data_IF_879015620104
#
_entry.id   IF_879015620104
#
_cell.length_a   1.000
_cell.length_b   1.000
_cell.length_c   1.000
_cell.angle_alpha   90.00
_cell.angle_beta   90.00
_cell.angle_gamma   90.00
#
_symmetry.space_group_name_H-M   'P 1'
#
loop_
_entity.id
_entity.type
_entity.pdbx_description
1 polymer ?
#
# COMPACT_ATOMS: atom_id res chain seq x y z
N UNK A 1 12.81 -1.12 3.29
CA UNK A 1 13.40 -0.47 4.14
C UNK A 1 11.62 0.31 4.96
N UNK A 2 11.50 1.22 4.82
CA UNK A 2 10.04 1.69 5.48
C UNK A 2 9.43 0.82 6.15
N UNK A 3 8.97 -0.64 5.55
CA UNK A 3 8.27 -1.35 6.38
C UNK A 3 9.20 -1.77 7.70
N UNK A 4 10.05 -2.08 7.39
CA UNK A 4 11.00 -2.79 8.66
C UNK A 4 10.81 -1.93 9.62
N UNK A 5 11.34 -0.18 9.29
CA UNK A 5 11.41 0.68 10.26
C UNK A 5 10.22 0.87 11.05
N UNK A 6 9.34 0.82 10.61
CA UNK A 6 7.78 1.16 10.72
C UNK A 6 7.42 -0.18 11.63
N UNK A 7 7.67 -1.22 11.44
CA UNK A 7 7.39 -2.15 11.94
C UNK A 7 8.29 -2.45 13.60
N UNK A 8 9.48 -1.59 13.50
CA UNK A 8 10.05 -1.72 14.52
C UNK A 8 9.76 -0.63 15.46
N UNK A 9 8.87 0.29 15.24
CA UNK A 9 8.57 1.78 16.02
C UNK A 9 7.10 1.35 16.57
N UNK A 10 6.55 0.47 15.59
CA UNK A 10 5.05 0.39 16.15
C UNK A 10 4.46 -0.07 17.27
N UNK A 11 5.42 -0.43 17.97
CA UNK A 11 5.20 -0.30 19.86
C UNK A 11 4.64 1.13 20.15
N UNK A 12 5.53 2.16 19.64
CA UNK A 12 5.43 3.42 20.20
C UNK A 12 4.09 4.15 19.55
N UNK A 13 4.40 3.80 18.27
CA UNK A 13 2.92 4.43 17.51
C UNK A 13 2.12 4.11 18.16
N UNK A 14 1.52 2.94 18.48
CA UNK A 14 0.35 2.14 19.00
C UNK A 14 0.05 2.82 20.52
N UNK A 15 1.23 3.53 20.91
CA UNK A 15 0.98 4.39 22.41
C UNK A 15 0.17 5.58 21.81
N UNK A 16 0.60 6.39 21.14
CA UNK A 16 0.96 7.50 20.80
C UNK A 16 -0.82 7.72 19.89
N UNK A 17 -1.35 6.79 19.19
CA UNK A 17 -2.46 6.77 18.21
C UNK A 17 -3.57 6.85 19.18
N UNK A 18 -3.72 6.37 20.61
CA UNK A 18 -4.88 6.38 21.16
C UNK A 18 -5.10 7.79 21.88
N UNK A 19 -3.83 8.40 22.08
CA UNK A 19 -3.88 9.65 22.34
C UNK A 19 -3.92 11.12 21.35
N UNK A 20 -3.37 10.90 20.31
CA UNK A 20 -3.80 12.25 19.41
C UNK A 20 -4.34 11.60 17.72
N UNK A 21 -4.96 10.23 17.95
CA UNK A 21 -6.03 10.08 16.84
C UNK A 21 -5.14 10.30 15.39
N UNK A 22 -6.22 10.33 14.52
CA UNK A 22 -5.59 10.29 12.96
C UNK A 22 -5.09 11.69 12.74
N UNK A 23 -4.82 12.41 13.91
CA UNK A 23 -3.27 13.35 13.58
C UNK A 23 -2.07 13.45 13.89
N UNK A 24 -1.62 11.93 14.28
CA UNK A 24 -0.48 11.71 14.38
C UNK A 24 -0.35 11.32 12.85
N UNK A 25 -0.96 11.07 11.96
CA UNK A 25 -0.82 11.15 10.55
C UNK A 25 -0.39 12.30 10.06
N UNK A 26 -0.54 13.73 10.43
CA UNK A 26 -0.44 14.91 10.11
C UNK A 26 1.37 15.23 9.84
N UNK A 27 1.81 14.91 11.20
CA UNK A 27 3.14 14.90 11.10
C UNK A 27 3.92 14.58 10.07
N UNK A 28 4.09 13.03 9.47
CA UNK A 28 4.89 12.16 8.59
C UNK A 28 3.90 13.23 7.21
N UNK A 29 3.04 13.93 7.48
CA UNK A 29 2.48 14.13 5.90
C UNK A 29 2.59 16.15 5.41
N UNK A 30 2.97 16.60 6.79
CA UNK A 30 3.74 17.92 7.00
C UNK A 30 5.38 17.72 6.50
N UNK A 31 5.97 16.66 6.89
CA UNK A 31 7.25 16.51 6.66
C UNK A 31 7.58 15.89 5.26
N UNK A 32 6.43 15.20 4.36
CA UNK A 32 6.75 15.13 2.67
C UNK A 32 6.28 16.28 2.21
N UNK A 33 5.55 16.85 2.41
CA UNK A 33 5.32 18.50 2.21
C UNK A 33 6.12 19.41 2.16
N UNK A 34 7.14 19.39 3.09
CA UNK A 34 7.94 20.51 3.54
C UNK A 34 9.34 19.68 2.55
N UNK A 35 9.45 18.16 2.84
CA UNK A 35 10.77 17.81 1.51
C UNK A 35 10.64 18.12 0.39
N UNK A 36 9.43 18.06 -0.19
CA UNK A 36 8.90 18.33 -1.20
C UNK A 36 8.87 20.01 -1.93
N UNK A 37 8.85 20.60 -1.47
CA UNK A 37 9.13 21.99 -1.39
C UNK A 37 10.50 22.24 -1.27
N UNK A 38 11.32 21.77 -0.23
CA UNK A 38 12.67 21.83 -0.16
C UNK A 38 13.33 21.13 -1.52
N UNK A 39 13.42 20.17 -2.21
CA UNK A 39 13.07 19.57 -3.39
C UNK A 39 13.27 20.60 -4.61
N UNK A 40 12.26 21.38 -5.06
CA UNK A 40 12.00 21.79 -5.43
C UNK A 40 13.06 23.46 -5.55
N UNK A 41 12.75 23.85 -4.58
CA UNK A 41 14.09 24.71 -4.59
C UNK A 41 15.11 24.52 -4.50
N UNK A 42 16.03 23.71 -4.03
CA UNK A 42 17.12 23.37 -4.12
C UNK A 42 17.67 22.02 -4.39
N UNK A 43 18.02 21.87 -5.90
CA UNK A 43 17.64 20.33 -6.44
C UNK A 43 19.20 19.72 -5.92
N UNK A 44 20.05 20.02 -5.15
CA UNK A 44 21.33 19.23 -4.56
C UNK A 44 20.97 18.31 -3.05
N UNK A 45 19.62 18.04 -3.02
CA UNK A 45 18.61 17.88 -1.56
C UNK A 45 18.51 16.61 -2.09
N UNK A 46 18.96 15.65 -2.51
CA UNK A 46 18.49 13.99 -3.38
C UNK A 46 18.25 13.33 -2.11
N UNK A 47 19.50 13.49 -1.05
CA UNK A 47 19.33 12.51 -0.24
C UNK A 47 17.64 12.58 0.61
N UNK A 48 17.46 13.66 0.50
CA UNK A 48 15.88 14.09 1.69
C UNK A 48 14.76 12.91 0.73
N UNK A 49 15.08 12.62 -0.16
CA UNK A 49 14.08 11.40 -0.60
C UNK A 49 14.42 10.29 0.41
N UNK A 50 14.90 9.80 1.21
CA UNK A 50 14.53 8.71 2.04
C UNK A 50 14.53 9.11 3.23
N UNK A 51 13.87 10.00 3.84
CA UNK A 51 13.05 10.88 4.90
C UNK A 51 12.28 11.32 4.20
N UNK A 52 11.51 11.07 2.96
CA UNK A 52 9.96 11.67 2.18
C UNK A 52 9.52 10.47 2.30
N UNK A 53 10.40 9.29 1.71
CA UNK A 53 9.86 7.48 1.32
C UNK A 53 9.50 6.78 3.10
N UNK A 54 10.31 7.01 4.18
CA UNK A 54 9.53 6.79 4.95
C UNK A 54 8.50 7.57 5.84
N UNK A 55 8.54 9.10 5.57
CA UNK A 55 7.58 9.50 6.34
C UNK A 55 6.24 9.20 5.60
N UNK A 56 6.27 9.04 4.06
CA UNK A 56 5.06 9.28 3.04
C UNK A 56 4.61 7.48 3.26
N UNK A 57 5.31 6.63 4.06
CA UNK A 57 5.32 5.14 4.04
C UNK A 57 4.03 5.27 5.68
N UNK A 58 5.09 6.23 6.61
CA UNK A 58 4.14 5.86 7.40
C UNK A 58 2.89 7.06 7.95
N UNK A 59 2.54 7.43 7.00
CA UNK A 59 0.68 8.30 6.45
C UNK A 59 -0.22 6.89 6.57
N UNK A 60 -0.33 6.29 5.80
CA UNK A 60 -1.18 5.01 5.66
C UNK A 60 -0.64 4.35 6.88
N UNK A 61 -0.06 3.56 7.13
CA UNK A 61 0.23 3.04 8.46
C UNK A 61 -0.40 3.82 9.96
N UNK A 62 -0.26 5.05 9.83
CA UNK A 62 -0.54 5.90 11.37
C UNK A 62 -2.44 5.92 10.90
N UNK A 63 -2.86 6.00 9.73
CA UNK A 63 -4.57 6.11 9.30
C UNK A 63 -4.86 4.83 9.75
N UNK A 64 -4.58 3.50 9.34
CA UNK A 64 -4.85 2.57 9.50
C UNK A 64 -4.72 2.00 10.97
N UNK A 65 -3.92 2.69 11.89
CA UNK A 65 -4.07 2.29 13.35
C UNK A 65 -5.24 3.15 13.86
N UNK A 66 -5.46 4.20 13.29
CA UNK A 66 -6.24 5.26 13.98
C UNK A 66 -8.05 4.90 12.98
N UNK A 67 -7.92 4.04 11.91
CA UNK A 67 -9.24 3.68 11.53
C UNK A 67 -9.57 2.28 12.35
N UNK A 68 -8.96 1.74 12.64
CA UNK A 68 -9.21 0.51 13.85
C UNK A 68 -9.61 1.28 15.30
N UNK A 69 -9.27 2.44 15.43
CA UNK A 69 -10.43 3.05 17.08
C UNK A 69 -11.50 3.59 16.50
N UNK A 70 -11.98 3.61 15.18
CA UNK A 70 -12.89 4.32 14.65
C UNK A 70 -13.17 5.81 14.83
N UNK A 71 -11.60 6.06 14.25
CA UNK A 71 -10.93 7.83 14.43
C UNK A 71 -10.86 8.29 12.85
N UNK A 72 -11.29 7.47 12.08
CA UNK A 72 -10.97 8.01 10.63
C UNK A 72 -12.04 8.08 10.19
N UNK A 73 -12.28 8.98 9.11
CA UNK A 73 -13.75 9.77 8.20
C UNK A 73 -13.33 8.95 7.18
N UNK A 74 -13.73 7.82 6.69
CA UNK A 74 -13.37 7.34 4.78
C UNK A 74 -13.86 8.31 4.22
N UNK A 75 -14.93 8.43 3.93
CA UNK A 75 -15.53 9.71 3.21
C UNK A 75 -14.82 10.76 2.98
N UNK A 76 -14.10 11.69 3.78
CA UNK A 76 -13.72 12.54 3.82
C UNK A 76 -11.95 12.39 3.37
N UNK A 77 -11.43 11.93 3.73
CA UNK A 77 -10.00 11.18 3.31
C UNK A 77 -10.46 10.58 1.61
N UNK A 78 -11.73 10.24 1.08
CA UNK A 78 -11.67 9.79 0.16
C UNK A 78 -11.66 11.26 -0.91
N UNK A 79 -12.82 12.08 -0.77
CA UNK A 79 -13.02 13.13 -1.15
C UNK A 79 -11.93 14.16 -1.04
N UNK A 80 -11.87 14.05 0.36
CA UNK A 80 -9.97 15.26 0.37
C UNK A 80 -9.04 14.96 -0.38
N UNK A 81 -8.62 13.40 0.00
CA UNK A 81 -7.28 12.95 -0.82
C UNK A 81 -7.35 13.65 -2.55
N UNK A 82 -8.41 12.96 -2.86
CA UNK A 82 -8.76 12.84 -4.05
C UNK A 82 -9.07 14.16 -5.06
N UNK A 83 -9.31 15.28 -4.11
CA UNK A 83 -9.46 16.88 -4.96
C UNK A 83 -8.30 17.56 -4.47
N UNK A 84 -7.11 16.88 -3.38
CA UNK A 84 -5.96 17.40 -3.53
C UNK A 84 -5.24 17.04 -4.27
N UNK A 85 -5.58 16.06 -5.04
CA UNK A 85 -4.49 15.55 -6.07
C UNK A 85 -4.69 16.16 -7.16
N UNK A 86 -5.82 15.72 -7.53
CA UNK A 86 -6.15 17.00 -9.22
C UNK A 86 -5.80 17.92 -8.77
N UNK A 87 -5.60 18.84 -7.65
CA UNK A 87 -5.34 19.61 -7.44
C UNK A 87 -3.99 20.10 -7.60
N UNK A 88 -3.27 19.34 -6.96
CA UNK A 88 -1.70 18.99 -7.31
C UNK A 88 -1.07 18.50 -8.79
N UNK A 89 -2.16 18.35 -9.59
CA UNK A 89 -1.98 17.59 -11.05
C UNK A 89 -2.36 18.85 -11.78
N UNK A 90 -3.54 19.42 -11.60
CA UNK A 90 -3.74 20.82 -12.64
C UNK A 90 -3.21 21.91 -12.11
N UNK A 91 -2.96 22.16 -11.15
CA UNK A 91 -2.33 23.74 -10.61
C UNK A 91 -0.67 23.71 -10.26
N UNK A 92 -0.43 22.71 -9.65
CA UNK A 92 1.46 22.27 -8.95
C UNK A 92 2.62 21.65 -9.90
N UNK A 93 1.91 21.25 -11.63
CA UNK A 93 2.77 20.71 -12.33
C UNK A 93 3.40 19.32 -11.86
N UNK A 94 2.87 18.56 -10.94
CA UNK A 94 2.63 16.99 -10.67
C UNK A 94 2.62 15.99 -11.92
N UNK A 95 3.10 15.45 -11.96
CA UNK A 95 2.86 14.34 -13.37
C UNK A 95 1.36 13.33 -12.58
N UNK A 96 1.06 13.20 -13.48
CA UNK A 96 -0.34 12.38 -13.63
C UNK A 96 0.03 10.79 -13.06
N UNK A 97 1.21 10.59 -13.65
CA UNK A 97 1.25 8.98 -13.25
C UNK A 97 2.03 8.73 -11.75
N UNK A 98 1.37 8.10 -11.23
CA UNK A 98 1.33 7.42 -9.73
C UNK A 98 2.37 6.09 -9.44
N UNK A 99 3.26 5.84 -10.69
CA UNK A 99 4.13 4.97 -10.86
C UNK A 99 5.49 5.44 -11.35
N UNK A 100 6.15 5.33 -11.66
CA UNK A 100 7.88 5.32 -12.66
C UNK A 100 7.50 5.19 -13.61
N UNK A 101 7.64 6.03 -14.43
CA UNK A 101 7.55 6.14 -16.21
C UNK A 101 8.83 6.13 -16.89
N UNK A 102 9.74 4.97 -17.01
CA UNK A 102 11.09 5.55 -18.08
C UNK A 102 10.86 6.67 -18.99
N UNK A 103 12.05 7.54 -18.51
CA UNK A 103 11.57 8.72 -19.56
C UNK A 103 11.11 10.16 -19.12
N UNK A 104 10.48 9.90 -17.99
CA UNK A 104 9.75 11.16 -17.38
C UNK A 104 10.99 12.04 -16.94
N UNK A 105 10.70 13.40 -17.45
CA UNK A 105 11.30 14.21 -16.15
C UNK A 105 11.29 13.85 -14.72
N UNK A 106 10.15 13.33 -14.38
CA UNK A 106 9.85 14.10 -12.87
C UNK A 106 8.75 12.54 -12.90
N UNK A 107 8.97 11.83 -11.31
CA UNK A 107 8.54 10.83 -10.56
C UNK A 107 7.79 11.36 -9.72
N UNK A 108 6.19 10.73 -9.20
CA UNK A 108 5.96 11.00 -7.94
C UNK A 108 6.38 9.55 -6.87
N UNK A 109 6.86 8.66 -7.50
CA UNK A 109 7.12 7.63 -6.47
C UNK A 109 8.99 7.45 -6.15
N UNK A 110 9.37 8.35 -6.59
CA UNK A 110 10.92 8.02 -6.32
C UNK A 110 11.55 10.25 -6.57
N UNK A 111 11.71 10.84 -5.01
CA UNK A 111 11.06 10.35 -4.41
C UNK A 111 9.58 10.50 -3.77
N UNK A 112 8.68 9.78 -3.13
CA UNK A 112 7.41 9.67 -2.76
C UNK A 112 6.69 11.41 -2.73
N UNK A 113 6.12 11.76 -3.58
CA UNK A 113 5.90 14.17 -3.42
C UNK A 113 4.64 14.05 -2.55
N UNK A 114 4.15 14.87 -2.96
CA UNK A 114 3.03 15.27 -1.95
C UNK A 114 1.57 14.85 -2.64
N UNK A 115 1.61 14.94 -3.70
CA UNK A 115 0.30 14.16 -4.97
C UNK A 115 0.41 12.77 -5.02
N UNK A 116 1.79 11.64 -4.94
CA UNK A 116 1.57 10.42 -4.34
C UNK A 116 0.85 10.13 -2.89
N UNK A 117 1.29 11.18 -2.10
CA UNK A 117 0.67 10.93 -0.63
C UNK A 117 -1.05 10.79 -0.87
N UNK A 118 -1.54 12.57 -1.28
CA UNK A 118 -2.55 12.72 -1.08
C UNK A 118 -3.78 11.60 -2.17
N UNK A 119 -2.89 11.38 -3.16
CA UNK A 119 -3.39 9.66 -3.88
C UNK A 119 -3.63 8.43 -2.61
N UNK A 120 -2.99 8.78 -2.02
CA UNK A 120 -2.71 6.89 -0.86
C UNK A 120 -3.62 7.60 -0.12
N UNK A 121 -3.65 8.70 -0.02
CA UNK A 121 -4.72 8.99 1.64
C UNK A 121 -6.07 8.34 0.86
N UNK A 122 -6.33 8.95 -0.36
CA UNK A 122 -8.00 8.79 -1.09
C UNK A 122 -8.19 7.47 -1.37
N UNK A 123 -7.09 6.52 -1.27
CA UNK A 123 -6.90 4.81 -1.66
C UNK A 123 -7.30 4.45 0.25
N UNK A 124 -6.56 5.05 0.81
CA UNK A 124 -6.94 5.11 2.66
C UNK A 124 -8.53 4.95 2.83
N UNK A 125 -9.16 6.26 2.51
CA UNK A 125 -10.39 6.22 2.55
C UNK A 125 -11.65 5.50 2.13
N UNK A 126 -10.86 4.90 1.03
CA UNK A 126 -11.60 4.09 0.31
C UNK A 126 -11.72 2.50 0.86
N UNK A 127 -10.71 2.25 1.47
CA UNK A 127 -9.90 1.10 2.49
C UNK A 127 -10.94 1.27 3.53
N UNK A 128 -11.15 2.26 4.39
CA UNK A 128 -11.55 2.11 5.26
C UNK A 128 -13.40 2.33 5.09
N UNK A 129 -13.77 3.20 4.18
CA UNK A 129 -15.30 2.52 3.93
C UNK A 129 -16.12 1.21 3.29
N UNK A 130 -14.84 0.53 2.63
CA UNK A 130 -15.11 -0.73 2.28
C UNK A 130 -14.70 -1.94 3.74
N UNK A 131 -13.82 -1.31 4.57
CA UNK A 131 -13.85 -2.07 5.78
C UNK A 131 -14.85 -2.00 6.58
N UNK A 132 -15.60 -0.94 6.75
CA UNK A 132 -16.83 -0.27 7.14
C UNK A 132 -18.10 -1.06 6.94
N UNK A 133 -18.21 -1.16 5.46
CA UNK A 133 -19.28 -1.97 4.95
C UNK A 133 -19.34 -3.66 5.44
N UNK A 134 -18.08 -3.69 5.08
CA UNK A 134 -17.73 -5.63 5.31
C UNK A 134 -18.07 -5.71 6.64
N UNK A 135 -18.77 -4.75 7.44
CA UNK A 135 -18.72 -5.04 8.83
C UNK A 135 -17.21 -5.00 9.69
N UNK A 136 -16.80 -4.25 10.67
CA UNK A 136 -15.93 -4.03 11.65
C UNK A 136 -15.64 -6.23 11.97
N UNK A 137 -15.15 -6.16 11.31
CA UNK A 137 -14.30 -7.94 11.86
C UNK A 137 -13.55 -8.09 13.13
N UNK A 138 -13.73 -8.64 14.00
CA UNK A 138 -13.05 -8.75 15.10
C UNK A 138 -11.75 -8.70 14.68
N UNK A 139 -10.81 -8.43 14.93
CA UNK A 139 -9.47 -9.32 15.10
C UNK A 139 -9.17 -10.22 15.45
N UNK A 140 -8.52 -10.99 14.32
CA UNK A 140 -8.19 -12.29 14.44
C UNK A 140 -9.78 -13.21 13.62
N UNK A 141 -10.73 -12.75 13.13
CA UNK A 141 -11.45 -13.27 12.01
C UNK A 141 -10.42 -13.86 10.92
N UNK A 142 -11.76 -15.02 10.49
CA UNK A 142 -10.67 -15.75 9.42
C UNK A 142 -10.56 -14.96 8.48
N UNK A 143 -11.42 -13.77 7.91
CA UNK A 143 -11.18 -13.22 6.76
C UNK A 143 -9.82 -11.95 7.03
N UNK A 144 -9.74 -11.65 8.41
CA UNK A 144 -9.03 -10.11 8.24
C UNK A 144 -7.63 -11.45 8.46
N UNK A 145 -7.45 -12.36 9.03
CA UNK A 145 -6.41 -13.46 9.06
C UNK A 145 -5.38 -13.39 7.62
N UNK A 146 -6.63 -14.11 6.34
CA UNK A 146 -6.34 -14.03 5.40
C UNK A 146 -5.87 -12.92 4.68
N UNK A 147 -6.46 -11.90 4.85
CA UNK A 147 -6.31 -10.79 4.27
C UNK A 147 -4.69 -10.16 4.86
N UNK A 148 -4.57 -10.48 5.90
CA UNK A 148 -3.29 -9.70 6.79
C UNK A 148 -2.42 -10.79 6.31
N UNK A 149 -2.38 -12.26 6.11
CA UNK A 149 -1.73 -13.10 5.74
C UNK A 149 -1.21 -13.45 3.98
N UNK A 150 -2.09 -12.51 3.58
CA UNK A 150 -1.87 -12.56 1.96
C UNK A 150 -1.15 -11.36 1.28
N UNK A 151 -1.46 -10.24 2.43
CA UNK A 151 -1.11 -8.69 1.92
C UNK A 151 0.22 -8.45 1.95
N UNK A 152 1.24 -9.13 2.66
CA UNK A 152 2.63 -9.01 2.12
C UNK A 152 3.20 -9.85 0.80
N UNK A 153 2.66 -11.19 0.80
CA UNK A 153 3.11 -11.86 -0.35
C UNK A 153 2.66 -11.20 -1.29
N UNK A 154 1.82 -10.83 -1.54
CA UNK A 154 1.11 -10.23 -2.46
C UNK A 154 1.87 -8.71 -3.14
N UNK A 155 2.09 -7.53 -1.60
CA UNK A 155 2.79 -6.68 -2.32
C UNK A 155 4.17 -7.26 -2.57
N UNK A 156 4.86 -8.49 -2.08
CA UNK A 156 6.28 -8.58 -2.36
C UNK A 156 6.03 -9.19 -4.24
N UNK A 157 4.98 -9.91 -4.08
CA UNK A 157 5.48 -10.81 -5.66
C UNK A 157 4.45 -10.40 -7.13
N UNK A 158 3.29 -9.60 -6.84
CA UNK A 158 2.45 -8.92 -7.91
C UNK A 158 3.95 -8.44 -9.00
N UNK A 159 4.67 -7.67 -8.50
CA UNK A 159 5.43 -6.64 -10.02
C UNK A 159 6.04 -8.45 -10.45
N UNK A 160 6.73 -8.67 -9.59
CA UNK A 160 7.44 -10.15 -10.29
C UNK A 160 6.20 -10.96 -11.33
N UNK A 161 5.48 -11.42 -10.46
CA UNK A 161 4.14 -11.75 -11.35
C UNK A 161 3.74 -10.94 -12.45
N UNK A 162 3.59 -10.15 -12.72
CA UNK A 162 3.52 -9.12 -13.80
C UNK A 162 4.35 -9.13 -14.94
N UNK A 163 5.91 -9.50 -14.25
CA UNK A 163 7.26 -8.95 -14.92
C UNK A 163 7.23 -9.92 -15.83
N UNK A 164 7.46 -11.65 -14.74
CA UNK A 164 7.61 -13.08 -16.27
C UNK A 164 6.16 -13.13 -16.84
N UNK A 165 5.43 -12.43 -16.58
CA UNK A 165 4.25 -12.37 -17.71
C UNK A 165 4.53 -11.81 -19.29
N UNK A 166 5.23 -10.35 -18.50
CA UNK A 166 5.50 -9.59 -19.64
C UNK A 166 6.79 -10.37 -20.38
N UNK A 167 7.63 -10.91 -19.52
CA UNK A 167 8.79 -11.63 -20.11
C UNK A 167 8.40 -12.72 -21.66
N UNK A 168 7.52 -13.93 -21.05
CA UNK A 168 7.16 -14.39 -20.88
C UNK A 168 6.25 -14.39 -23.05
N UNK A 169 5.87 -12.97 -22.87
CA UNK A 169 5.16 -12.30 -23.65
C UNK A 169 5.31 -11.31 -24.75
N UNK A 170 6.68 -11.05 -24.31
CA UNK A 170 7.39 -9.93 -25.25
C UNK A 170 7.69 -10.40 -26.32
N UNK A 171 8.09 -11.40 -26.93
CA UNK A 171 8.45 -12.20 -28.39
C UNK A 171 7.89 -12.23 -29.54
N UNK A 172 6.38 -12.08 -28.42
CA UNK A 172 5.24 -12.22 -29.66
C UNK A 172 4.32 -10.89 -29.64
N UNK A 173 5.39 -10.11 -29.31
CA UNK A 173 5.06 -8.48 -29.81
C UNK A 173 4.15 -7.74 -28.86
N UNK A 174 3.85 -6.64 -29.17
CA UNK A 174 2.50 -6.02 -28.67
C UNK A 174 1.30 -6.52 -28.14
N UNK A 175 1.16 -7.08 -27.41
CA UNK A 175 0.07 -7.41 -26.52
C UNK A 175 -0.80 -6.47 -26.00
N UNK A 176 -2.36 -6.36 -26.53
CA UNK A 176 -3.33 -5.66 -26.37
C UNK A 176 -3.60 -5.82 -24.54
N UNK A 177 -3.98 -5.03 -23.63
CA UNK A 177 -3.84 -4.34 -22.66
C UNK A 177 -2.58 -5.12 -21.78
N UNK A 178 -1.70 -6.03 -22.34
CA UNK A 178 -0.73 -6.09 -21.63
C UNK A 178 1.00 -5.41 -21.66
N UNK A 179 1.09 -5.05 -22.99
CA UNK A 179 2.33 -4.63 -23.48
C UNK A 179 2.57 -4.05 -23.88
N UNK A 180 1.14 -3.67 -24.99
CA UNK A 180 0.67 -2.56 -25.56
C UNK A 180 0.53 -1.20 -24.98
N UNK A 181 0.70 -0.18 -25.90
CA UNK A 181 0.65 1.27 -25.08
C UNK A 181 -0.88 1.67 -24.89
N UNK A 182 -0.80 2.77 -23.72
CA UNK A 182 -2.31 2.86 -23.02
C UNK A 182 -2.82 3.86 -23.92
N UNK A 183 -3.28 3.81 -25.06
CA UNK A 183 -3.72 5.05 -25.53
C UNK A 183 -5.17 5.06 -26.56
N UNK A 184 -6.04 3.93 -25.90
CA UNK A 184 -7.65 4.02 -26.10
C UNK A 184 -8.11 3.67 -24.56
N UNK A 185 -9.74 3.52 -24.69
CA UNK A 185 -10.12 3.34 -23.99
C UNK A 185 -10.55 2.18 -23.41
N UNK A 186 -10.67 1.04 -24.84
CA UNK A 186 -10.17 -0.60 -24.49
C UNK A 186 -9.32 -0.92 -24.14
N UNK A 187 -8.62 -0.30 -23.48
CA UNK A 187 -7.19 -0.45 -23.39
C UNK A 187 -7.51 -1.12 -21.75
N UNK A 188 -8.27 -0.40 -21.06
CA UNK A 188 -8.73 -0.15 -19.72
C UNK A 188 -8.79 -1.61 -19.08
N UNK A 189 -10.33 -2.22 -20.45
CA UNK A 189 -11.10 -3.06 -20.42
C UNK A 189 -10.26 -4.36 -20.44
N UNK A 190 -9.21 -4.45 -22.08
CA UNK A 190 -8.79 -5.35 -22.03
C UNK A 190 -7.35 -5.59 -20.46
N UNK A 191 -6.99 -4.45 -19.98
CA UNK A 191 -6.15 -4.46 -19.20
C UNK A 191 -6.70 -5.33 -18.02
N UNK A 192 -8.00 -4.99 -17.83
CA UNK A 192 -8.63 -5.67 -16.70
C UNK A 192 -9.00 -6.98 -17.06
N UNK A 193 -8.90 -7.63 -17.90
CA UNK A 193 -9.44 -9.14 -18.78
C UNK A 193 -7.98 -9.72 -18.35
N UNK A 194 -6.75 -8.94 -18.29
CA UNK A 194 -5.78 -9.87 -17.87
C UNK A 194 -5.62 -9.94 -16.32
N UNK A 195 -6.20 -9.12 -15.36
CA UNK A 195 -5.94 -9.77 -13.80
C UNK A 195 -6.56 -11.09 -13.63
N UNK A 196 -7.09 -11.76 -13.62
CA UNK A 196 -7.35 -13.69 -13.78
C UNK A 196 -5.93 -13.86 -14.27
N UNK A 197 -5.44 -13.42 -15.25
CA UNK A 197 -4.34 -14.39 -15.49
C UNK A 197 -3.03 -13.84 -14.56
N UNK A 198 -2.96 -12.88 -14.10
CA UNK A 198 -2.24 -12.20 -13.24
C UNK A 198 -2.06 -12.29 -11.78
N UNK A 199 -3.62 -13.00 -11.54
CA UNK A 199 -3.82 -13.78 -9.84
C UNK A 199 -3.27 -15.22 -10.29
N UNK A 200 -3.97 -15.55 -11.08
CA UNK A 200 -3.31 -17.23 -11.65
C UNK A 200 -2.05 -17.50 -11.17
N UNK A 201 -0.77 -16.24 -12.14
CA UNK A 201 0.64 -16.58 -12.26
C UNK A 201 0.65 -16.13 -10.83
N UNK A 202 0.28 -15.08 -10.17
CA UNK A 202 0.63 -15.06 -8.21
C UNK A 202 0.40 -15.96 -7.66
N UNK A 203 -0.25 -16.69 -7.81
CA UNK A 203 -0.90 -17.85 -7.07
C UNK A 203 -0.02 -18.86 -7.29
N UNK A 204 0.42 -19.12 -8.35
CA UNK A 204 1.73 -19.88 -8.66
C UNK A 204 2.97 -19.60 -8.09
N UNK A 205 3.02 -18.56 -8.20
CA UNK A 205 4.24 -18.15 -7.30
C UNK A 205 4.23 -18.47 -5.85
N UNK A 206 2.79 -18.75 -5.41
CA UNK A 206 2.86 -17.80 -3.88
C UNK A 206 2.40 -19.07 -3.25
N UNK A 207 1.78 -20.13 -3.99
CA UNK A 207 1.86 -22.35 -3.16
C UNK A 207 3.26 -22.49 -2.82
N UNK A 208 3.98 -22.58 -3.90
CA UNK A 208 5.23 -23.30 -3.88
C UNK A 208 5.64 -22.50 -2.52
N UNK A 209 6.02 -21.14 -2.38
CA UNK A 209 6.56 -20.54 -1.39
C UNK A 209 6.27 -20.30 0.20
N UNK A 210 5.05 -20.90 -0.19
CA UNK A 210 4.50 -21.03 1.43
C UNK A 210 4.78 -21.96 2.51
N UNK A 211 5.40 -21.28 3.69
CA UNK A 211 5.95 -21.93 4.83
C UNK A 211 5.02 -22.68 5.05
N UNK A 212 5.37 -24.17 5.86
CA UNK A 212 4.23 -25.25 6.38
C UNK A 212 4.06 -24.27 7.69
N UNK A 213 2.63 -24.03 8.03
CA UNK A 213 1.99 -23.49 8.94
C UNK A 213 2.47 -24.17 10.10
N UNK A 214 3.47 -23.33 11.31
CA UNK A 214 3.77 -23.95 12.63
C UNK A 214 2.27 -24.63 13.28
N UNK A 215 2.05 -26.10 13.42
CA UNK A 215 1.45 -26.80 13.81
C UNK A 215 1.04 -26.80 14.76
N UNK A 216 0.27 -25.29 15.68
CA UNK A 216 -0.23 -25.08 16.98
C UNK A 216 -0.33 -26.73 17.65
N UNK A 217 0.80 -26.68 18.50
CA UNK A 217 1.27 -27.84 19.49
C UNK A 217 -0.11 -27.77 20.25
N UNK A 218 -1.22 -28.09 20.25
CA UNK A 218 -2.45 -28.61 21.39
C UNK A 218 -1.59 -29.97 22.18
N UNK A 219 -0.77 -30.01 22.49
CA UNK A 219 -0.05 -30.59 23.65
C UNK A 219 0.88 -30.20 24.60
N UNK A 220 0.00 -29.74 25.44
CA UNK A 220 0.73 -29.27 27.03
C UNK A 220 -0.13 -29.26 27.84
N UNK A 221 -1.27 -28.79 27.76
CA UNK A 221 -2.26 -28.65 29.36
C UNK A 221 -2.93 -29.73 29.19
N UNK A 222 -3.44 -30.68 28.43
CA UNK A 222 -4.03 -31.32 28.48
C UNK A 222 -3.60 -32.55 29.41
N UNK A 223 -2.12 -32.56 29.02
CA UNK A 223 -1.37 -33.52 29.95
C UNK A 223 -1.21 -33.47 31.31
N UNK A 224 -1.40 -32.00 32.05
CA UNK A 224 -1.46 -31.97 33.29
C UNK A 224 -2.49 -32.06 33.95
N UNK A 225 -3.66 -31.91 33.50
CA UNK A 225 -4.96 -32.47 34.31
C UNK A 225 -5.40 -33.75 34.10
N UNK A 226 -4.41 -35.14 33.75
CA UNK A 226 -4.55 -36.74 33.53
C UNK A 226 -3.79 -37.25 34.44
N UNK A 227 -2.83 -36.30 35.13
CA UNK A 227 -2.09 -37.04 36.19
C UNK A 227 -2.64 -36.52 37.57
N UNK A 228 -3.40 -35.78 37.75
CA UNK A 228 -4.12 -35.68 39.11
C UNK A 228 -5.58 -36.02 39.81
N UNK A 229 -5.34 -37.32 38.70
CA UNK A 229 -6.49 -37.93 38.95
C UNK A 229 -6.24 -39.44 39.00
#
# INVERSE_FOLDING_TARGET
MPYLLLTAIAPWLRRAVPRYGWTTALVPAVCVALVDLVRFTWPSSGWLGYVNAVSAWAVPFLLGLAWRQGRVNGAWLLGAGGMLTAALIALGDYPTSMVDVPGAPMSNVAPPTATLLAFGCAQCGLAALAGDRLGHRPAGSRLAAVISDAAFPLYLWHQTALTLISLATVQLGPIAGLTSPPTGAAWLTLRLAWMPVCAMALIGLLVPARPPKPRRRTSAVAACDAREE
#
